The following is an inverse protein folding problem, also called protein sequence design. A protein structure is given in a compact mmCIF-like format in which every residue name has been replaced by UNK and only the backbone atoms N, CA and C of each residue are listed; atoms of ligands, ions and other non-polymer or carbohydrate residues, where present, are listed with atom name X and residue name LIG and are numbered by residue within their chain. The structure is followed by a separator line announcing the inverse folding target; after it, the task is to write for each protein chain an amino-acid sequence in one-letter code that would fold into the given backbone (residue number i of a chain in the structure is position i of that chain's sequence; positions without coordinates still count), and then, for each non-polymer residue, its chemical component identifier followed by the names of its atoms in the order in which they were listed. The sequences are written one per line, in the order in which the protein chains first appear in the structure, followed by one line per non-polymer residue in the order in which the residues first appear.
data_IF_470614889953
#
_entry.id   IF_470614889953
#
_cell.length_a   1.000
_cell.length_b   1.000
_cell.length_c   1.000
_cell.angle_alpha   90.00
_cell.angle_beta   90.00
_cell.angle_gamma   90.00
#
_symmetry.space_group_name_H-M   'P 1'
#
loop_
_entity.id
_entity.type
_entity.pdbx_description
1 polymer ?
#
# COMPACT_ATOMS: atom_id res chain seq x y z
N UNK A 1 6.23 -22.15 -65.01
CA UNK A 1 4.93 -22.90 -63.82
C UNK A 1 5.73 -22.81 -62.69
N UNK A 2 5.60 -22.34 -61.53
CA UNK A 2 6.23 -23.36 -59.91
C UNK A 2 5.62 -22.04 -59.55
N UNK A 3 4.42 -23.21 -59.18
CA UNK A 3 3.71 -23.05 -57.88
C UNK A 3 4.65 -23.29 -56.30
N UNK A 4 4.35 -22.41 -55.43
CA UNK A 4 4.71 -22.71 -54.11
C UNK A 4 3.52 -22.23 -53.39
N UNK A 5 2.52 -23.03 -52.38
CA UNK A 5 1.40 -22.91 -51.73
C UNK A 5 2.58 -23.09 -50.79
N UNK A 6 2.37 -22.61 -49.15
CA UNK A 6 2.75 -22.68 -47.94
C UNK A 6 2.61 -21.68 -47.30
N UNK A 7 1.57 -21.85 -46.13
CA UNK A 7 1.39 -21.03 -45.20
C UNK A 7 1.61 -19.78 -44.82
N UNK A 8 1.06 -19.09 -44.23
CA UNK A 8 0.69 -17.78 -44.26
C UNK A 8 0.38 -18.36 -42.46
N UNK A 9 1.21 -18.44 -42.05
CA UNK A 9 0.74 -18.38 -40.17
C UNK A 9 0.91 -16.83 -39.88
N UNK A 10 -0.30 -16.39 -39.97
CA UNK A 10 -0.59 -15.51 -38.69
C UNK A 10 -0.94 -15.90 -37.29
N UNK A 11 0.26 -15.77 -36.82
CA UNK A 11 0.18 -15.88 -35.43
C UNK A 11 -0.61 -14.83 -35.09
N UNK A 12 -1.77 -15.09 -34.20
CA UNK A 12 -2.96 -14.34 -33.49
C UNK A 12 -2.29 -13.92 -32.12
N UNK A 13 -1.33 -13.19 -32.34
CA UNK A 13 -1.22 -12.59 -30.82
C UNK A 13 -2.18 -11.91 -29.82
N UNK A 14 -3.06 -13.22 -29.39
CA UNK A 14 -4.29 -12.96 -28.34
C UNK A 14 -4.23 -12.05 -27.31
N UNK A 15 -4.15 -10.70 -27.03
CA UNK A 15 -4.23 -10.22 -25.95
C UNK A 15 -4.01 -11.00 -24.50
N UNK A 16 -2.72 -10.55 -24.09
CA UNK A 16 -2.63 -10.48 -22.34
C UNK A 16 -3.08 -8.80 -22.28
N UNK A 17 -4.07 -8.34 -22.21
CA UNK A 17 -4.16 -7.28 -21.24
C UNK A 17 -4.92 -7.69 -20.02
N UNK A 18 -4.54 -8.51 -19.16
CA UNK A 18 -4.90 -8.71 -18.37
C UNK A 18 -4.88 -7.51 -17.09
N UNK A 19 -5.70 -6.68 -17.33
CA UNK A 19 -5.94 -5.63 -16.75
C UNK A 19 -6.83 -6.21 -14.87
N UNK A 20 -5.26 -6.09 -14.05
CA UNK A 20 -5.53 -6.55 -13.10
C UNK A 20 -6.27 -5.69 -12.25
N UNK A 21 -7.25 -5.32 -12.40
CA UNK A 21 -8.15 -4.42 -11.80
C UNK A 21 -8.33 -5.60 -10.12
N UNK A 22 -7.24 -4.97 -9.14
CA UNK A 22 -7.17 -5.48 -7.90
C UNK A 22 -8.47 -5.23 -7.12
N UNK A 23 -9.47 -6.20 -6.69
CA UNK A 23 -10.66 -5.68 -5.90
C UNK A 23 -9.98 -4.69 -4.84
N UNK A 24 -10.49 -3.33 -5.05
CA UNK A 24 -10.37 -2.29 -4.09
C UNK A 24 -11.15 -2.61 -2.88
N UNK A 25 -10.83 -2.89 -2.13
CA UNK A 25 -11.34 -3.14 -0.80
C UNK A 25 -12.11 -1.92 -0.43
N UNK A 26 -13.13 -1.88 -0.68
CA UNK A 26 -14.03 -0.97 -0.49
C UNK A 26 -13.67 0.19 0.73
N UNK A 27 -13.13 1.46 0.59
CA UNK A 27 -12.77 2.12 1.76
C UNK A 27 -13.56 2.76 2.75
N UNK A 28 -14.90 2.00 2.59
CA UNK A 28 -16.24 1.77 3.57
C UNK A 28 -16.33 1.28 4.92
N UNK A 29 -14.81 -0.05 5.57
CA UNK A 29 -14.70 -0.54 6.59
C UNK A 29 -13.52 -0.52 6.97
N UNK A 30 -12.58 0.54 6.74
CA UNK A 30 -11.71 1.43 7.29
C UNK A 30 -11.97 2.10 9.28
N UNK A 31 -11.09 1.25 9.66
CA UNK A 31 -11.46 2.37 10.78
C UNK A 31 -11.05 4.12 11.05
N UNK A 32 -11.71 4.37 11.87
CA UNK A 32 -11.63 6.05 11.85
C UNK A 32 -9.80 6.78 11.95
N UNK A 33 -9.80 7.57 11.23
CA UNK A 33 -8.57 8.51 11.44
C UNK A 33 -7.36 7.11 10.52
N UNK A 34 -7.93 6.16 9.45
CA UNK A 34 -7.41 5.98 8.29
C UNK A 34 -6.98 7.22 7.67
N UNK A 35 -5.39 7.48 6.82
CA UNK A 35 -5.27 8.32 5.96
C UNK A 35 -4.64 7.67 4.85
N UNK A 36 -5.29 8.13 3.75
CA UNK A 36 -4.71 8.05 2.32
C UNK A 36 -3.79 8.78 1.64
N UNK A 37 -2.08 8.05 1.76
CA UNK A 37 -1.17 8.47 1.49
C UNK A 37 -1.10 8.72 -0.22
N UNK A 38 -1.20 7.78 -1.01
CA UNK A 38 -1.25 7.62 -2.19
C UNK A 38 -2.07 6.85 -2.63
N UNK A 39 -2.62 7.02 -4.34
CA UNK A 39 -3.96 6.42 -4.63
C UNK A 39 -3.63 4.97 -4.13
N UNK A 40 -4.59 4.28 -3.33
CA UNK A 40 -4.84 3.12 -3.10
C UNK A 40 -4.36 2.62 -1.78
N UNK A 41 -3.07 3.59 -1.03
CA UNK A 41 -2.40 2.94 -0.35
C UNK A 41 -3.06 4.00 1.22
N UNK A 42 -3.25 3.05 2.13
CA UNK A 42 -3.93 3.68 3.31
C UNK A 42 -3.15 3.27 4.75
N UNK A 43 -2.95 4.79 5.25
CA UNK A 43 -2.24 4.41 6.43
C UNK A 43 -3.40 4.29 7.89
N UNK A 44 -3.40 2.93 8.52
CA UNK A 44 -4.54 2.70 9.01
C UNK A 44 -3.85 2.34 10.39
N UNK A 45 -4.68 3.24 11.56
CA UNK A 45 -4.44 3.50 12.90
C UNK A 45 -4.45 2.16 13.65
N UNK A 46 -3.53 1.76 14.24
CA UNK A 46 -3.25 1.19 15.27
C UNK A 46 -3.71 0.81 16.52
N UNK A 47 -3.25 1.86 17.09
CA UNK A 47 -3.78 2.54 18.18
C UNK A 47 -2.39 3.27 18.97
N UNK A 48 -2.07 3.40 20.35
CA UNK A 48 -1.09 4.15 20.46
C UNK A 48 0.39 3.19 21.36
N UNK A 49 1.73 3.54 20.65
CA UNK A 49 2.37 2.93 21.54
C UNK A 49 2.56 3.41 23.03
N UNK A 50 3.44 2.71 24.08
CA UNK A 50 3.63 2.40 25.18
C UNK A 50 3.99 4.58 25.98
N UNK A 51 4.21 5.09 24.98
CA UNK A 51 4.39 6.37 25.00
C UNK A 51 3.40 7.43 24.84
N UNK A 52 2.08 7.01 24.37
CA UNK A 52 1.21 7.38 23.64
C UNK A 52 1.39 8.13 21.92
N UNK A 53 2.38 7.77 21.73
CA UNK A 53 2.58 7.81 20.07
C UNK A 53 1.99 6.63 19.07
N UNK A 54 1.08 7.84 17.79
CA UNK A 54 -0.01 6.62 17.37
C UNK A 54 0.80 6.13 16.31
N UNK A 55 0.07 4.98 16.19
CA UNK A 55 1.15 3.71 14.93
C UNK A 55 0.15 3.46 14.11
N UNK A 56 0.62 3.17 13.10
CA UNK A 56 0.15 2.98 11.42
C UNK A 56 0.42 2.68 11.30
N UNK A 57 -0.38 1.28 10.55
CA UNK A 57 0.14 0.03 9.17
C UNK A 57 -0.19 0.63 7.89
N UNK A 58 0.67 0.10 6.99
CA UNK A 58 0.46 0.14 5.82
C UNK A 58 -0.42 -0.67 4.92
N UNK A 59 -1.46 -0.23 4.67
CA UNK A 59 -2.19 -1.60 4.02
C UNK A 59 -2.59 -0.78 2.40
N UNK A 60 -2.35 -2.05 1.51
CA UNK A 60 -3.15 -1.37 -0.17
C UNK A 60 -3.76 -3.17 -0.11
N UNK A 61 -5.01 -2.45 -0.55
CA UNK A 61 -6.56 -3.65 -0.69
C UNK A 61 -5.80 -4.63 -2.14
N UNK A 62 -5.98 -6.14 -1.84
CA UNK A 62 -5.78 -7.10 -2.42
C UNK A 62 -4.25 -7.18 -2.16
N UNK A 63 -3.53 -6.76 -1.67
CA UNK A 63 -1.87 -6.62 -1.73
C UNK A 63 -1.99 -7.41 0.19
N UNK A 64 -0.53 -8.39 0.23
CA UNK A 64 -0.13 -8.48 1.56
C UNK A 64 0.16 -7.48 2.70
N UNK A 65 -0.21 -7.27 3.62
CA UNK A 65 0.11 -6.02 4.33
C UNK A 65 1.19 -6.35 4.98
N UNK A 66 2.49 -5.03 4.70
CA UNK A 66 3.49 -5.32 5.29
C UNK A 66 3.63 -5.05 7.04
N UNK A 67 3.92 -5.77 7.74
CA UNK A 67 4.07 -5.74 8.91
C UNK A 67 4.93 -4.90 9.90
N UNK A 68 5.03 -3.68 9.59
CA UNK A 68 5.58 -2.57 9.63
C UNK A 68 4.56 -1.64 10.13
N UNK A 69 4.90 -1.05 11.43
CA UNK A 69 4.64 0.18 12.14
C UNK A 69 5.27 1.24 11.95
N UNK A 70 4.86 2.43 11.48
CA UNK A 70 4.60 3.77 11.20
C UNK A 70 4.21 4.36 12.07
N UNK A 71 5.11 5.50 12.45
CA UNK A 71 4.35 6.94 12.82
C UNK A 71 4.73 8.39 12.05
N UNK A 72 3.72 8.85 12.15
CA UNK A 72 3.16 10.23 11.39
C UNK A 72 4.43 11.46 11.86
N UNK A 73 4.71 12.07 11.27
CA UNK A 73 5.95 13.72 11.35
C UNK A 73 4.98 14.23 11.51
N UNK A 74 5.90 15.73 11.46
CA UNK A 74 5.00 16.43 11.86
C UNK A 74 4.59 17.35 10.45
N UNK A 75 5.32 17.04 9.15
CA UNK A 75 4.99 17.40 8.24
C UNK A 75 3.90 16.49 7.68
N UNK A 76 3.18 15.62 8.03
CA UNK A 76 2.96 14.65 7.69
C UNK A 76 2.40 13.47 6.78
N UNK A 77 4.03 13.46 6.83
CA UNK A 77 4.72 12.14 6.21
C UNK A 77 5.00 11.15 7.06
N UNK A 78 5.20 9.78 6.89
CA UNK A 78 5.14 8.56 7.75
C UNK A 78 6.78 8.14 7.70
N UNK A 79 7.26 7.45 8.69
CA UNK A 79 8.34 7.25 9.06
C UNK A 79 8.28 5.58 9.88
N UNK A 80 9.42 5.14 9.96
CA UNK A 80 9.58 3.85 10.33
C UNK A 80 10.05 4.25 11.99
N UNK A 81 10.85 5.45 12.03
CA UNK A 81 11.54 6.33 13.01
C UNK A 81 10.96 7.23 13.99
N UNK A 82 10.60 6.30 15.03
CA UNK A 82 9.84 6.82 16.08
C UNK A 82 10.63 8.67 16.77
N UNK A 83 11.53 8.37 16.75
CA UNK A 83 12.78 9.69 16.60
C UNK A 83 12.39 11.24 16.32
N UNK A 84 11.63 10.68 14.94
CA UNK A 84 11.18 11.48 14.12
C UNK A 84 9.82 12.02 13.90
N UNK A 85 9.00 11.31 15.04
CA UNK A 85 7.77 11.23 14.37
C UNK A 85 7.22 12.90 15.30
N UNK A 86 5.93 12.91 15.12
CA UNK A 86 5.47 14.17 15.95
C UNK A 86 4.96 13.41 17.18
N UNK A 87 5.54 13.48 17.73
CA UNK A 87 4.47 12.42 19.40
C UNK A 87 5.77 12.95 20.19
N UNK A 88 5.15 13.01 21.62
CA UNK A 88 5.83 13.17 22.90
C UNK A 88 7.33 12.65 22.93
N UNK A 89 7.92 13.11 23.62
CA UNK A 89 9.33 12.36 24.10
C UNK A 89 8.83 11.33 24.73
N UNK A 90 10.05 10.41 24.00
CA UNK A 90 10.22 9.18 25.30
C UNK A 90 10.78 9.38 26.72
N UNK A 91 10.04 9.74 27.65
CA UNK A 91 10.00 9.54 29.14
C UNK A 91 11.44 8.64 29.10
N UNK A 92 12.46 9.00 29.59
CA UNK A 92 13.57 8.60 30.04
C UNK A 92 12.84 7.22 31.40
N UNK A 93 12.60 6.04 30.85
CA UNK A 93 12.23 4.90 31.83
C UNK A 93 14.22 4.97 32.47
N UNK A 94 14.12 5.55 33.65
CA UNK A 94 15.45 5.31 34.42
C UNK A 94 14.74 3.92 35.44
#
# INVERSE_FOLDING_TARGET
MKLYPILGLTILLSACAANSEFPRAAAADWPAGTIETAEGVFQVPLGQDKNGCMMYQTKIPGAKTTQVIKYRKKDGSFTMNRAEADCPAVADQD
#
